data_IF_512900795431
#
_entry.id   IF_512900795431
#
_cell.length_a   1.000
_cell.length_b   1.000
_cell.length_c   1.000
_cell.angle_alpha   90.00
_cell.angle_beta   90.00
_cell.angle_gamma   90.00
#
_symmetry.space_group_name_H-M   'P 1'
#
loop_
_entity.id
_entity.type
_entity.pdbx_description
1 polymer ?
#
# COMPACT_ATOMS: atom_id res chain seq x y z
N UNK A 1 -14.61 -23.09 -6.19
CA UNK A 1 -14.97 -22.10 -7.02
C UNK A 1 -14.31 -20.72 -6.68
N UNK A 2 -13.66 -20.38 -7.34
CA UNK A 2 -12.67 -18.66 -6.94
C UNK A 2 -13.83 -17.63 -8.02
N UNK A 3 -13.99 -16.47 -7.34
CA UNK A 3 -14.04 -15.59 -8.26
C UNK A 3 -12.98 -15.35 -8.80
N UNK A 4 -13.18 -14.57 -10.65
CA UNK A 4 -12.12 -14.22 -10.94
C UNK A 4 -12.45 -12.65 -11.55
N UNK A 5 -11.68 -11.95 -11.94
CA UNK A 5 -12.54 -10.68 -12.65
C UNK A 5 -11.71 -10.17 -14.28
N UNK A 6 -12.23 -10.83 -15.10
CA UNK A 6 -11.65 -11.28 -16.48
C UNK A 6 -11.30 -9.21 -17.10
N UNK A 7 -11.86 -8.71 -16.47
CA UNK A 7 -11.29 -7.34 -16.68
C UNK A 7 -9.58 -7.09 -16.37
N UNK A 8 -9.35 -7.37 -15.32
CA UNK A 8 -7.97 -7.75 -15.12
C UNK A 8 -7.07 -8.43 -15.78
N UNK A 9 -7.31 -9.58 -16.57
CA UNK A 9 -6.57 -10.09 -17.47
C UNK A 9 -6.38 -9.25 -18.59
N UNK A 10 -7.11 -8.48 -19.33
CA UNK A 10 -7.37 -7.68 -20.45
C UNK A 10 -6.03 -6.43 -20.12
N UNK A 11 -7.01 -6.16 -19.05
CA UNK A 11 -5.76 -4.49 -18.71
C UNK A 11 -4.46 -4.63 -18.96
N UNK A 12 -3.88 -6.07 -18.05
CA UNK A 12 -2.38 -6.72 -18.06
C UNK A 12 -1.99 -6.94 -19.29
N UNK A 13 -2.94 -7.75 -19.71
CA UNK A 13 -2.76 -7.99 -21.58
C UNK A 13 -2.37 -6.85 -22.28
N UNK A 14 -3.48 -5.57 -22.07
CA UNK A 14 -3.19 -4.72 -23.11
C UNK A 14 -2.09 -3.78 -22.79
N UNK A 15 -1.35 -3.71 -21.20
CA UNK A 15 -0.30 -3.02 -20.92
C UNK A 15 0.99 -3.61 -21.18
N UNK A 16 0.83 -4.78 -21.41
CA UNK A 16 1.91 -5.23 -22.20
C UNK A 16 2.26 -5.56 -23.63
N UNK A 17 1.31 -5.46 -24.54
CA UNK A 17 1.25 -4.66 -25.63
C UNK A 17 1.34 -3.73 -25.92
N UNK A 18 0.79 -2.93 -25.21
CA UNK A 18 1.58 -0.79 -25.18
C UNK A 18 2.70 -1.00 -24.77
N UNK A 19 3.30 -1.75 -23.51
CA UNK A 19 4.75 -1.57 -23.66
C UNK A 19 6.02 -1.89 -25.06
N UNK A 20 5.25 -2.94 -25.57
CA UNK A 20 6.33 -4.25 -26.17
C UNK A 20 6.56 -2.70 -27.44
N UNK A 21 5.09 -1.95 -27.70
CA UNK A 21 4.59 -1.22 -28.92
C UNK A 21 6.07 -0.19 -28.77
N UNK A 22 5.54 0.60 -27.66
CA UNK A 22 6.42 1.53 -26.83
C UNK A 22 8.07 1.16 -27.06
N UNK A 23 8.45 0.54 -26.49
CA UNK A 23 9.84 -0.49 -26.27
C UNK A 23 9.94 -0.80 -27.98
N UNK A 24 9.32 -0.87 -28.91
CA UNK A 24 9.95 -1.69 -30.31
C UNK A 24 10.43 -0.16 -31.42
N UNK A 25 9.30 1.08 -30.96
CA UNK A 25 9.90 2.15 -31.16
C UNK A 25 10.81 2.83 -30.58
N UNK A 26 11.25 2.51 -30.17
CA UNK A 26 12.60 2.98 -29.23
C UNK A 26 12.23 4.21 -27.78
N UNK A 27 10.71 3.94 -27.39
CA UNK A 27 10.49 4.78 -25.93
C UNK A 27 10.87 6.06 -26.62
N UNK A 28 9.81 6.59 -27.18
CA UNK A 28 10.79 8.31 -27.80
C UNK A 28 10.17 9.59 -26.33
N UNK A 29 9.41 9.18 -25.63
CA UNK A 29 8.48 9.74 -24.35
C UNK A 29 9.41 9.56 -23.08
N UNK A 30 10.28 8.39 -23.08
CA UNK A 30 11.31 8.04 -22.15
C UNK A 30 9.97 7.54 -20.66
N UNK A 31 9.36 7.06 -21.33
CA UNK A 31 8.14 6.49 -20.18
C UNK A 31 8.70 5.91 -19.59
N UNK A 32 8.58 5.24 -18.16
CA UNK A 32 8.97 4.06 -17.40
C UNK A 32 8.11 2.64 -17.36
N UNK A 33 8.85 2.05 -18.09
CA UNK A 33 8.01 0.75 -18.61
C UNK A 33 8.60 -0.46 -17.21
N UNK A 34 8.90 -0.07 -16.07
CA UNK A 34 9.58 -1.11 -14.78
C UNK A 34 8.06 -2.12 -14.39
N UNK A 35 8.00 -2.87 -14.16
CA UNK A 35 6.81 -3.67 -13.37
C UNK A 35 5.89 -2.89 -12.12
N UNK A 36 6.59 -1.80 -11.17
CA UNK A 36 5.71 -1.10 -10.22
C UNK A 36 5.18 -0.13 -11.23
N UNK A 37 5.87 0.55 -12.22
CA UNK A 37 4.71 1.42 -13.24
C UNK A 37 3.83 0.29 -13.85
N UNK A 38 3.99 -0.49 -14.43
CA UNK A 38 2.99 -1.37 -15.13
C UNK A 38 1.80 -1.32 -14.02
N UNK A 39 1.95 -2.09 -12.70
CA UNK A 39 1.30 -2.12 -11.36
C UNK A 39 0.11 -0.52 -11.15
N UNK A 40 1.14 0.44 -11.67
CA UNK A 40 0.59 1.83 -11.01
C UNK A 40 -0.72 1.79 -12.03
N UNK A 41 -0.23 1.80 -12.90
CA UNK A 41 -0.94 1.67 -14.54
C UNK A 41 -2.40 0.98 -14.21
N UNK A 42 -1.89 -0.54 -14.19
CA UNK A 42 -3.60 -1.55 -14.20
C UNK A 42 -3.89 -0.97 -13.04
N UNK A 43 -3.63 -0.62 -11.47
CA UNK A 43 -4.30 -0.25 -10.58
C UNK A 43 -5.03 1.45 -11.37
N UNK A 44 -4.49 2.46 -11.92
CA UNK A 44 -5.06 3.69 -12.45
C UNK A 44 -6.31 3.00 -13.00
N UNK A 45 -6.01 2.01 -14.23
CA UNK A 45 -7.22 1.81 -15.11
C UNK A 45 -7.90 0.83 -14.58
N UNK A 46 -8.03 0.04 -13.73
CA UNK A 46 -9.17 -0.89 -12.89
C UNK A 46 -9.51 -0.07 -12.38
N UNK A 47 -9.68 0.95 -11.50
CA UNK A 47 -10.35 1.71 -10.87
C UNK A 47 -11.50 2.49 -11.76
N UNK A 48 -11.60 2.49 -13.09
CA UNK A 48 -11.59 3.24 -14.08
C UNK A 48 -12.82 2.66 -15.25
N UNK A 49 -12.45 1.33 -15.06
CA UNK A 49 -13.08 0.25 -15.94
C UNK A 49 -14.06 -0.52 -15.07
N UNK A 50 -15.35 -0.53 -15.24
CA UNK A 50 -16.38 -1.71 -15.10
C UNK A 50 -15.23 -3.18 -14.91
N UNK A 51 -15.60 -3.74 -13.90
CA UNK A 51 -15.39 -4.92 -12.85
C UNK A 51 -15.53 -6.39 -13.85
N UNK A 52 -15.59 -7.20 -14.39
CA UNK A 52 -16.74 -8.46 -14.73
C UNK A 52 -15.82 -9.58 -14.24
N UNK A 53 -16.90 -10.34 -13.41
CA UNK A 53 -16.91 -10.90 -12.52
C UNK A 53 -16.73 -12.61 -13.16
N UNK A 54 -16.30 -13.87 -12.96
CA UNK A 54 -16.82 -14.87 -13.40
C UNK A 54 -16.65 -15.80 -12.43
N UNK A 55 -17.31 -17.29 -12.08
CA UNK A 55 -16.81 -18.51 -11.22
C UNK A 55 -16.31 -19.45 -11.60
N UNK A 56 -16.45 -19.45 -13.29
CA UNK A 56 -16.13 -20.97 -14.15
C UNK A 56 -15.64 -20.20 -15.52
N UNK A 57 -14.53 -21.08 -16.19
CA UNK A 57 -14.61 -20.95 -17.68
C UNK A 57 -14.69 -20.46 -18.21
N UNK A 58 -16.49 -21.42 -18.09
CA UNK A 58 -17.59 -21.32 -18.77
C UNK A 58 -18.13 -19.93 -18.91
N UNK A 59 -17.72 -19.06 -18.27
CA UNK A 59 -18.67 -17.83 -18.23
C UNK A 59 -17.29 -17.20 -18.87
N UNK A 60 -16.14 -17.29 -18.80
CA UNK A 60 -15.50 -16.49 -19.77
C UNK A 60 -15.38 -16.42 -21.75
N UNK A 61 -16.21 -17.84 -21.96
CA UNK A 61 -16.60 -18.27 -23.15
C UNK A 61 -17.69 -17.35 -23.74
N UNK A 62 -18.66 -17.12 -22.98
CA UNK A 62 -19.75 -15.86 -23.16
C UNK A 62 -19.62 -14.94 -23.62
N UNK A 63 -18.49 -14.43 -22.75
CA UNK A 63 -17.86 -13.06 -23.15
C UNK A 63 -16.67 -12.82 -24.83
N UNK A 64 -16.68 -13.77 -24.78
CA UNK A 64 -15.84 -14.15 -26.16
C UNK A 64 -16.58 -13.91 -27.46
N UNK A 65 -17.64 -14.14 -27.22
CA UNK A 65 -19.08 -14.09 -27.96
C UNK A 65 -19.69 -12.52 -28.38
N UNK A 66 -19.27 -11.69 -27.44
CA UNK A 66 -19.63 -10.48 -27.82
C UNK A 66 -19.27 -9.61 -28.49
N UNK A 67 -18.13 -9.65 -29.62
CA UNK A 67 -17.14 -9.71 -30.19
C UNK A 67 -16.96 -7.41 -30.48
N UNK A 68 -18.24 -7.17 -30.66
CA UNK A 68 -18.35 -5.62 -31.11
C UNK A 68 -18.48 -5.10 -29.56
N UNK A 69 -18.75 -5.09 -28.28
CA UNK A 69 -18.35 -4.76 -27.24
C UNK A 69 -17.32 -4.79 -26.45
N UNK A 70 -16.53 -5.85 -27.17
CA UNK A 70 -15.61 -6.25 -26.60
C UNK A 70 -14.37 -5.36 -27.37
N UNK A 71 -14.89 -4.87 -28.65
CA UNK A 71 -13.86 -4.14 -29.77
C UNK A 71 -13.82 -2.54 -28.91
N UNK A 72 -15.04 -2.23 -28.50
CA UNK A 72 -15.17 -0.90 -27.75
C UNK A 72 -14.55 -1.01 -26.46
N UNK A 73 -14.83 -1.59 -25.59
CA UNK A 73 -13.86 -2.02 -24.71
C UNK A 73 -12.76 -2.02 -24.45
N UNK A 74 -12.19 -2.48 -25.50
CA UNK A 74 -10.12 -2.71 -25.84
C UNK A 74 -9.86 -1.64 -26.01
N UNK A 75 -10.55 -0.46 -26.95
CA UNK A 75 -9.95 0.75 -27.28
C UNK A 75 -10.37 2.00 -26.37
N UNK A 76 -11.17 1.62 -25.86
CA UNK A 76 -11.75 2.63 -23.86
C UNK A 76 -10.20 2.05 -23.57
N UNK A 77 -10.03 0.68 -23.16
CA UNK A 77 -8.84 -0.05 -22.03
C UNK A 77 -7.82 0.73 -22.67
N UNK A 78 -7.12 0.63 -23.84
CA UNK A 78 -5.89 1.34 -24.39
C UNK A 78 -6.04 2.75 -24.08
N UNK A 79 -6.59 3.38 -24.58
CA UNK A 79 -6.63 4.55 -24.25
C UNK A 79 -6.41 5.11 -22.62
N UNK A 80 -6.77 4.63 -22.10
CA UNK A 80 -6.58 4.89 -20.47
C UNK A 80 -5.43 4.23 -19.94
N UNK A 81 -4.83 2.94 -20.61
CA UNK A 81 -3.47 2.78 -20.35
C UNK A 81 -2.32 3.89 -20.71
N UNK A 82 -2.76 4.36 -22.14
CA UNK A 82 -1.69 5.42 -22.53
C UNK A 82 -1.94 6.86 -21.65
N UNK A 83 -3.12 6.78 -21.32
CA UNK A 83 -3.04 8.05 -20.02
C UNK A 83 -2.76 7.57 -19.12
N UNK A 84 -2.94 6.18 -18.40
CA UNK A 84 -2.20 6.25 -16.83
C UNK A 84 -1.01 6.23 -17.11
N UNK A 85 0.14 5.38 -17.98
CA UNK A 85 1.25 5.59 -18.24
C UNK A 85 1.91 6.77 -18.49
N UNK A 86 1.40 8.37 -18.80
CA UNK A 86 1.80 9.71 -19.04
C UNK A 86 1.44 10.12 -17.39
N UNK A 87 0.90 9.98 -16.87
CA UNK A 87 0.23 9.81 -15.35
C UNK A 87 1.28 9.53 -14.20
N UNK A 88 1.70 8.10 -14.24
CA UNK A 88 2.48 7.68 -13.31
C UNK A 88 3.64 7.99 -13.88
N UNK A 89 4.15 7.79 -15.24
CA UNK A 89 5.42 8.53 -15.78
C UNK A 89 6.00 10.17 -14.74
N UNK A 90 4.78 10.96 -14.87
CA UNK A 90 4.85 12.21 -14.04
C UNK A 90 4.78 11.99 -12.88
N UNK A 91 3.95 11.34 -12.06
CA UNK A 91 3.77 11.41 -10.47
C UNK A 91 4.58 9.78 -10.19
N UNK A 92 6.04 9.78 -10.41
CA UNK A 92 6.22 8.24 -10.22
C UNK A 92 6.69 8.33 -8.15
N UNK A 93 6.55 7.21 -7.66
CA UNK A 93 6.54 6.85 -6.42
C UNK A 93 7.75 7.74 -5.86
N UNK A 94 7.53 8.25 -4.76
CA UNK A 94 8.61 8.48 -4.02
C UNK A 94 9.34 7.76 -3.40
N UNK A 95 10.54 7.64 -3.15
CA UNK A 95 11.55 6.74 -2.67
C UNK A 95 11.52 5.07 -3.06
N UNK A 96 10.97 4.75 -4.07
CA UNK A 96 11.35 3.83 -4.78
C UNK A 96 11.93 4.03 -6.15
N UNK A 97 13.28 2.68 -6.20
CA UNK A 97 14.43 2.52 -6.76
C UNK A 97 13.62 1.87 -8.06
N UNK A 98 13.07 2.13 -8.91
CA UNK A 98 12.71 2.02 -10.55
C UNK A 98 13.63 1.35 -11.45
N UNK A 99 14.99 1.03 -10.77
CA UNK A 99 15.96 0.02 -11.28
C UNK A 99 16.30 -1.20 -11.12
N UNK A 100 15.09 -1.75 -9.68
CA UNK A 100 15.35 -3.09 -9.46
C UNK A 100 14.37 -3.59 -9.53
N UNK A 101 14.71 -4.95 -9.35
CA UNK A 101 13.49 -6.10 -9.49
C UNK A 101 12.79 -6.26 -8.24
N UNK A 102 11.63 -6.98 -8.10
CA UNK A 102 11.29 -6.75 -6.82
C UNK A 102 12.07 -7.74 -6.35
N UNK A 103 11.94 -7.79 -4.80
CA UNK A 103 12.53 -8.57 -3.52
C UNK A 103 11.38 -9.83 -3.90
N UNK A 104 11.85 -11.11 -4.24
CA UNK A 104 11.25 -12.12 -4.10
C UNK A 104 10.81 -12.08 -2.21
N UNK A 105 9.88 -12.78 -2.47
CA UNK A 105 9.01 -13.16 -0.63
C UNK A 105 10.02 -14.41 -0.17
N UNK A 106 10.53 -14.56 0.96
CA UNK A 106 11.13 -15.62 1.38
C UNK A 106 10.31 -16.38 2.01
N UNK A 107 10.04 -17.51 1.16
CA UNK A 107 9.03 -18.69 2.19
C UNK A 107 10.16 -19.17 3.33
N UNK A 108 10.16 -18.56 4.34
CA UNK A 108 10.33 -18.56 5.99
C UNK A 108 9.40 -18.86 6.79
N UNK A 109 9.37 -18.99 7.73
CA UNK A 109 8.30 -19.15 8.79
C UNK A 109 8.48 -17.53 9.23
N UNK A 110 8.21 -16.60 9.29
CA UNK A 110 7.32 -15.40 10.44
C UNK A 110 6.46 -14.89 10.56
N UNK A 111 6.47 -14.20 11.51
CA UNK A 111 5.26 -13.35 12.61
C UNK A 111 5.50 -12.23 11.31
N UNK A 112 4.27 -11.96 10.96
CA UNK A 112 3.69 -11.15 9.51
C UNK A 112 2.83 -10.15 10.21
N UNK A 113 3.76 -9.08 10.76
CA UNK A 113 2.98 -8.05 11.63
C UNK A 113 2.19 -7.34 10.75
N UNK A 114 0.75 -7.75 11.51
CA UNK A 114 -0.12 -6.76 10.97
C UNK A 114 0.03 -5.20 10.46
N UNK A 115 -0.95 -4.49 9.70
CA UNK A 115 -0.91 -3.00 9.16
C UNK A 115 -1.41 -2.11 10.56
N UNK A 116 -0.45 -1.67 10.68
CA UNK A 116 -0.82 -0.54 12.18
C UNK A 116 -1.49 0.50 11.99
N UNK A 117 -2.34 1.23 12.09
CA UNK A 117 -3.49 2.02 11.96
C UNK A 117 -3.79 3.16 13.05
N UNK A 118 -3.63 4.11 13.00
CA UNK A 118 -4.26 5.13 14.32
C UNK A 118 -4.42 6.75 13.70
N UNK A 119 -4.72 7.33 14.58
CA UNK A 119 -5.41 8.64 14.28
C UNK A 119 -4.57 9.61 15.03
N UNK A 120 -4.57 11.05 15.02
CA UNK A 120 -4.01 11.84 16.18
C UNK A 120 -4.64 13.18 15.55
N UNK A 121 -5.52 13.72 17.19
CA UNK A 121 -6.31 14.97 17.41
C UNK A 121 -5.26 16.26 17.53
N UNK A 122 -5.41 16.88 17.76
CA UNK A 122 -5.62 18.18 18.58
C UNK A 122 -6.25 17.91 19.91
N UNK A 123 -5.31 17.69 21.03
CA UNK A 123 -6.15 17.49 22.37
C UNK A 123 -7.53 18.73 22.93
N UNK A 124 -7.36 20.26 22.52
CA UNK A 124 -8.00 21.45 22.45
C UNK A 124 -9.32 21.39 21.41
N UNK A 125 -8.50 21.04 20.48
CA UNK A 125 -9.57 21.67 19.85
C UNK A 125 -10.59 20.41 18.45
N UNK A 126 -9.91 18.95 18.91
CA UNK A 126 -10.09 18.20 18.71
C UNK A 126 -9.82 18.19 16.67
N UNK A 127 -8.90 18.79 16.11
CA UNK A 127 -8.97 18.90 14.50
C UNK A 127 -7.97 17.86 14.68
N UNK A 128 -8.01 17.35 13.49
CA UNK A 128 -6.65 16.07 13.22
C UNK A 128 -5.33 16.95 12.79
N UNK A 129 -4.38 16.16 13.42
CA UNK A 129 -3.13 16.80 12.71
C UNK A 129 -3.05 16.70 11.72
N UNK A 130 -2.09 17.43 10.94
CA UNK A 130 -1.48 17.61 10.06
C UNK A 130 0.48 18.35 10.17
N UNK A 131 1.32 18.20 9.44
CA UNK A 131 2.53 18.58 9.33
C UNK A 131 3.45 18.17 10.30
N UNK A 132 2.94 16.91 11.33
CA UNK A 132 3.85 16.37 12.23
C UNK A 132 4.39 14.45 11.63
N UNK A 133 5.46 14.59 12.53
CA UNK A 133 6.36 13.44 12.08
C UNK A 133 5.63 12.55 12.90
N UNK A 134 4.94 11.39 12.57
CA UNK A 134 4.81 9.84 13.67
C UNK A 134 6.09 9.01 13.58
N UNK A 135 6.43 8.31 14.50
CA UNK A 135 7.49 7.05 14.88
C UNK A 135 6.79 6.11 15.59
N UNK A 136 7.41 4.75 14.77
CA UNK A 136 6.99 3.79 15.16
C UNK A 136 8.05 3.09 15.68
N UNK A 137 8.07 2.75 16.71
CA UNK A 137 9.90 2.12 17.88
C UNK A 137 8.96 1.04 17.99
N UNK A 138 10.00 0.19 18.41
CA UNK A 138 10.16 -1.19 19.52
C UNK A 138 11.81 -1.70 19.54
N UNK A 139 11.83 -2.01 20.89
CA UNK A 139 13.30 -2.24 21.52
C UNK A 139 14.54 -1.21 21.54
N UNK A 140 13.65 0.10 21.75
CA UNK A 140 14.82 1.25 21.20
C UNK A 140 15.17 1.74 19.64
N UNK A 141 14.51 0.93 18.58
CA UNK A 141 14.80 1.88 17.63
C UNK A 141 13.75 1.82 16.44
N UNK A 142 13.93 2.67 15.73
CA UNK A 142 13.07 2.95 14.21
C UNK A 142 12.15 1.71 13.65
N UNK A 143 11.65 1.16 13.85
CA UNK A 143 10.59 -0.28 12.75
C UNK A 143 10.73 -0.23 11.83
N UNK A 144 11.91 -1.22 10.73
CA UNK A 144 12.00 -1.42 9.77
C UNK A 144 10.11 -1.62 9.14
N UNK A 145 10.04 -0.93 7.84
CA UNK A 145 9.60 -1.09 6.99
C UNK A 145 9.27 -2.06 6.30
N UNK A 146 8.03 -2.57 5.48
CA UNK A 146 7.76 -3.91 4.51
C UNK A 146 8.63 -3.74 3.25
N UNK A 147 8.81 -2.72 2.82
CA UNK A 147 9.03 -1.84 1.51
C UNK A 147 9.22 -0.27 1.86
N UNK A 148 10.01 0.12 0.79
CA UNK A 148 10.51 1.77 0.64
C UNK A 148 8.97 2.48 0.51
N UNK A 149 7.53 2.00 -0.09
CA UNK A 149 6.96 2.58 0.02
C UNK A 149 5.80 3.12 1.28
N UNK A 150 6.64 2.46 2.57
CA UNK A 150 5.88 2.43 3.91
C UNK A 150 7.24 3.34 4.45
N UNK A 151 7.08 4.30 5.30
CA UNK A 151 7.72 4.99 5.59
C UNK A 151 7.65 5.34 7.36
N UNK A 152 8.96 5.44 8.08
CA UNK A 152 8.98 5.73 9.20
C UNK A 152 10.34 6.24 9.72
N UNK A 153 10.23 7.55 9.91
CA UNK A 153 8.83 8.31 10.20
C UNK A 153 8.37 8.43 8.94
N UNK A 154 7.06 8.70 9.62
CA UNK A 154 5.92 9.02 8.90
C UNK A 154 5.32 10.47 8.93
N UNK A 155 5.60 11.02 7.89
CA UNK A 155 5.02 12.43 7.98
C UNK A 155 3.31 12.74 7.73
N UNK A 156 2.43 13.08 8.63
CA UNK A 156 1.41 13.26 8.55
C UNK A 156 1.09 14.38 7.61
N UNK A 157 0.15 14.56 6.27
CA UNK A 157 -0.13 15.93 5.68
C UNK A 157 -1.82 16.53 5.84
N UNK A 158 -2.24 17.05 5.70
CA UNK A 158 -3.70 17.36 5.61
C UNK A 158 -4.65 16.48 5.16
N UNK A 159 -4.56 15.90 4.00
CA UNK A 159 -5.53 15.05 2.94
C UNK A 159 -5.28 13.70 3.90
N UNK A 160 -4.29 13.34 4.84
CA UNK A 160 -5.07 11.93 5.30
C UNK A 160 -5.15 11.86 6.92
N UNK A 161 -6.51 13.57 7.56
CA UNK A 161 -7.37 13.78 8.32
C UNK A 161 -6.39 13.06 9.66
N UNK A 162 -5.76 13.14 10.24
CA UNK A 162 -4.62 12.64 11.35
C UNK A 162 -4.27 11.00 10.88
N UNK A 163 -4.37 10.10 9.97
CA UNK A 163 -4.64 9.29 10.27
C UNK A 163 -2.83 8.35 9.85
N UNK A 164 -2.20 7.70 10.50
CA UNK A 164 -0.77 7.39 9.77
C UNK A 164 -1.19 5.92 9.72
N UNK A 165 -0.44 5.51 8.88
CA UNK A 165 -0.06 4.05 8.99
C UNK A 165 1.60 3.14 8.91
N UNK A 166 1.70 2.17 9.26
CA UNK A 166 2.79 1.26 9.15
C UNK A 166 2.37 -0.21 9.09
N UNK A 167 3.46 -0.59 8.38
CA UNK A 167 3.40 -1.66 8.06
C UNK A 167 5.01 -2.25 8.37
N UNK A 168 4.76 -2.92 9.43
CA UNK A 168 6.39 -2.93 9.83
C UNK A 168 6.97 -4.48 8.78
N UNK A 169 8.66 -4.68 8.94
CA UNK A 169 8.71 -5.63 8.13
C UNK A 169 8.36 -7.41 9.30
N UNK A 170 8.39 -8.46 8.31
CA UNK A 170 8.23 -9.19 8.90
C UNK A 170 9.34 -9.61 9.70
N UNK A 171 9.23 -10.54 10.87
CA UNK A 171 10.73 -11.23 11.70
C UNK A 171 10.61 -12.63 11.54
N UNK A 172 12.00 -13.23 11.31
CA UNK A 172 11.71 -14.11 11.33
C UNK A 172 11.15 -15.11 12.60
N UNK A 173 10.99 -16.66 12.28
CA UNK A 173 10.14 -17.40 13.25
C UNK A 173 11.16 -19.13 13.31
N UNK A 174 10.92 -19.67 14.23
CA UNK A 174 12.04 -20.77 14.08
C UNK A 174 10.98 -22.08 13.04
N UNK A 175 9.15 -22.13 13.58
CA UNK A 175 8.54 -22.77 13.35
C UNK A 175 6.93 -21.56 12.90
N UNK A 176 6.01 -22.30 12.18
CA UNK A 176 4.72 -21.61 11.81
C UNK A 176 3.60 -22.18 13.21
N UNK A 177 2.77 -21.25 13.89
CA UNK A 177 2.17 -21.51 15.12
C UNK A 177 2.51 -21.29 16.27
N UNK A 178 3.44 -20.39 16.48
CA UNK A 178 4.08 -19.72 17.38
C UNK A 178 3.28 -18.42 17.71
N UNK A 179 2.57 -18.24 18.92
CA UNK A 179 2.28 -16.84 19.62
C UNK A 179 3.21 -16.40 20.30
N UNK A 180 2.89 -14.46 19.85
CA UNK A 180 4.01 -14.03 20.96
C UNK A 180 3.41 -12.56 20.79
N UNK A 181 3.42 -11.81 21.76
CA UNK A 181 3.36 -10.59 21.88
C UNK A 181 4.15 -9.63 21.28
N UNK A 182 4.13 -8.32 20.70
CA UNK A 182 5.07 -7.84 20.07
C UNK A 182 5.04 -6.19 20.90
N UNK A 183 5.88 -5.68 21.63
CA UNK A 183 5.40 -4.51 21.96
C UNK A 183 6.45 -3.34 21.38
N UNK A 184 5.29 -2.47 20.84
CA UNK A 184 5.92 -1.30 20.13
C UNK A 184 5.00 -0.01 21.25
N UNK A 185 5.35 0.97 20.63
CA UNK A 185 5.19 2.42 20.72
C UNK A 185 5.57 3.50 19.54
N UNK A 186 4.50 4.39 19.93
CA UNK A 186 4.10 5.45 19.14
C UNK A 186 4.73 6.07 19.43
N UNK A 187 5.42 7.51 19.00
CA UNK A 187 6.14 8.51 19.16
C UNK A 187 5.55 10.07 18.63
N UNK A 188 5.19 11.02 19.10
CA UNK A 188 4.85 11.76 17.91
C UNK A 188 5.26 13.16 18.97
N UNK A 189 6.14 13.92 18.20
CA UNK A 189 6.77 15.34 17.90
C UNK A 189 6.17 16.75 17.51
N UNK A 190 5.77 17.58 18.37
CA UNK A 190 5.45 18.63 17.16
C UNK A 190 5.78 20.06 17.95
N UNK A 191 6.04 21.12 17.44
CA UNK A 191 6.49 22.12 18.02
C UNK A 191 5.23 23.09 18.65
N UNK A 192 5.39 23.17 19.98
CA UNK A 192 4.34 23.85 20.98
C UNK A 192 3.81 23.42 21.31
N UNK A 193 3.87 21.40 21.36
CA UNK A 193 3.07 20.21 22.17
C UNK A 193 3.83 19.69 22.74
N UNK A 194 3.39 18.56 23.73
CA UNK A 194 4.22 17.51 24.75
C UNK A 194 4.02 16.65 23.65
N UNK A 195 5.53 15.93 23.77
CA UNK A 195 6.01 15.09 23.03
C UNK A 195 4.78 13.81 23.83
N UNK A 196 4.01 12.89 22.20
CA UNK A 196 2.93 11.85 23.08
C UNK A 196 4.19 10.61 22.49
N UNK A 197 3.86 9.67 23.72
CA UNK A 197 4.29 8.34 23.87
C UNK A 197 3.26 7.63 23.97
N UNK A 198 2.89 6.75 23.72
CA UNK A 198 1.45 5.64 23.26
C UNK A 198 2.01 4.01 22.88
N UNK A 199 2.54 3.05 23.94
CA UNK A 199 2.76 1.94 24.33
C UNK A 199 1.63 0.90 24.26
N UNK A 200 1.82 -0.13 23.99
CA UNK A 200 0.50 -1.00 23.04
C UNK A 200 1.39 -2.17 22.58
N UNK A 201 0.49 -3.05 22.77
CA UNK A 201 0.82 -4.77 22.59
C UNK A 201 -0.16 -5.18 21.13
N UNK A 202 1.39 -6.29 20.00
CA UNK A 202 1.02 -6.46 19.15
C UNK A 202 0.58 -8.19 19.36
N UNK A 203 -0.24 -9.33 19.12
CA UNK A 203 -0.57 -10.42 19.37
C UNK A 203 -0.17 -10.69 17.66
N UNK A 204 0.76 -12.12 17.82
CA UNK A 204 0.94 -12.09 16.18
C UNK A 204 1.35 -14.10 16.69
N UNK A 205 0.90 -14.68 15.30
CA UNK A 205 0.69 -16.00 15.28
C UNK A 205 1.87 -16.27 13.95
N UNK A 206 3.05 -16.69 14.20
CA UNK A 206 3.96 -17.30 13.06
C UNK A 206 3.25 -17.83 12.12
N UNK A 207 3.14 -17.58 11.03
CA UNK A 207 2.97 -18.46 9.77
C UNK A 207 4.26 -19.02 8.68
N UNK A 208 3.66 -20.25 7.69
CA UNK A 208 4.97 -20.84 7.52
C UNK A 208 5.56 -19.70 5.99
N UNK A 209 4.85 -18.91 5.83
CA UNK A 209 5.40 -17.66 4.59
C UNK A 209 5.35 -16.49 5.16
N UNK A 210 6.31 -15.77 4.50
CA UNK A 210 6.65 -13.94 5.02
C UNK A 210 4.74 -13.52 4.00
N UNK A 211 3.91 -12.65 4.53
CA UNK A 211 2.75 -11.97 3.83
C UNK A 211 3.43 -10.86 2.78
N UNK A 212 3.11 -11.39 1.24
CA UNK A 212 3.66 -11.00 0.27
C UNK A 212 2.56 -9.74 -0.03
N UNK A 213 1.24 -9.75 0.89
CA UNK A 213 0.18 -8.86 0.08
C UNK A 213 -0.37 -8.17 1.35
N UNK A 214 -0.88 -6.93 1.04
CA UNK A 214 -1.67 -6.07 1.99
C UNK A 214 -3.16 -7.20 1.98
N UNK A 215 -3.66 -7.34 3.57
CA UNK A 215 -4.60 -7.43 3.50
C UNK A 215 -5.63 -6.79 4.50
N UNK A 216 -7.14 -6.53 4.31
CA UNK A 216 -8.02 -5.63 5.04
C UNK A 216 -7.57 -6.50 6.45
N UNK A 217 -7.96 -7.43 6.43
CA UNK A 217 -8.12 -8.42 7.60
C UNK A 217 -7.39 -8.38 8.83
N UNK A 218 -5.86 -7.69 8.18
CA UNK A 218 -4.81 -8.09 8.82
C UNK A 218 -4.33 -6.75 9.36
N UNK A 219 -5.18 -5.87 10.16
CA UNK A 219 -5.21 -4.30 10.51
C UNK A 219 -5.10 -4.39 12.11
N UNK A 220 -4.43 -4.02 12.69
CA UNK A 220 -4.56 -3.92 13.93
C UNK A 220 -4.55 -2.21 14.23
N UNK A 221 -5.45 -1.95 15.06
CA UNK A 221 -6.36 -0.27 14.70
C UNK A 221 -5.86 0.25 16.44
N UNK A 222 -5.38 1.12 16.63
CA UNK A 222 -4.90 2.37 17.73
C UNK A 222 -5.99 3.01 18.12
N UNK A 223 -6.55 3.05 19.22
CA UNK A 223 -7.14 3.91 19.54
C UNK A 223 -7.19 5.20 18.89
N UNK A 224 -7.66 6.83 19.26
CA UNK A 224 -7.24 8.01 18.80
C UNK A 224 -6.38 8.61 19.76
N UNK A 225 -5.31 9.01 18.93
CA UNK A 225 -4.07 9.64 19.97
C UNK A 225 -4.93 11.10 19.96
N UNK A 226 -4.26 12.15 21.19
CA UNK A 226 -4.89 13.26 21.35
C UNK A 226 -3.56 13.96 22.36
N UNK A 227 -2.80 15.04 21.50
CA UNK A 227 -1.71 15.83 21.60
C UNK A 227 -1.98 17.23 22.62
N UNK A 228 -1.38 17.46 23.62
CA UNK A 228 -1.88 18.78 24.49
C UNK A 228 -0.73 19.65 24.17
N UNK A 229 -1.11 20.83 24.45
CA UNK A 229 0.32 22.13 24.96
C UNK A 229 0.79 21.52 25.92
N UNK A 230 2.16 21.93 26.10
CA UNK A 230 2.81 21.71 27.27
C UNK A 230 2.33 22.59 28.37
N UNK A 231 1.98 21.71 30.11
CA UNK A 231 0.63 22.39 31.15
C UNK A 231 1.71 23.45 30.93
N UNK A 232 1.29 24.31 31.44
CA UNK A 232 1.54 25.91 31.92
C UNK A 232 1.43 25.24 33.55
N UNK A 233 2.44 25.26 34.62
CA UNK A 233 2.71 25.18 36.00
C UNK A 233 1.45 25.89 36.54
N UNK A 234 0.15 26.01 36.42
CA UNK A 234 -0.82 26.78 37.63
C UNK A 234 0.13 26.90 38.99
N UNK A 235 1.38 27.56 39.15
CA UNK A 235 1.51 28.32 40.46
C UNK A 235 0.28 29.19 41.38
#
# INVERSE_FOLDING_TARGET
MEIHNTTEDIVFTTIDEICASIESKGNPDKLCLCERCRTDVACFVLNRVPPYYIISNRGAARIEQETIKKQQSAADTATLVFEAFKRVSHNQRPNSNHSQPEAKTKDLPAFNIPTIVGRVFNGINFSPMANVSVELWRDGILVPMKDQGWQNPYSLVANTQGTFTFWPESIPADTADIRKPFEYSIRIESEGLETLNHFFQVPVVSESRSAGSFSMGRTFKLPDLYMFPPGGDDD
#
